data_IF_693904292549
#
_entry.id   IF_693904292549
#
_cell.length_a   1.000
_cell.length_b   1.000
_cell.length_c   1.000
_cell.angle_alpha   90.00
_cell.angle_beta   90.00
_cell.angle_gamma   90.00
#
_symmetry.space_group_name_H-M   'P 1'
#
loop_
_entity.id
_entity.type
_entity.pdbx_description
1 polymer ?
#
# COMPACT_ATOMS: atom_id res chain seq x y z
N UNK A 1 -52.43 -11.42 7.72
CA UNK A 1 -52.52 -10.17 7.51
C UNK A 1 -50.64 -10.17 7.74
N UNK A 2 -49.51 -10.60 6.99
CA UNK A 2 -48.52 -10.43 7.41
C UNK A 2 -47.91 -8.85 7.20
N UNK A 3 -47.38 -8.02 8.26
CA UNK A 3 -46.55 -7.17 8.31
C UNK A 3 -45.04 -7.55 8.01
N UNK A 4 -44.67 -7.37 6.48
CA UNK A 4 -42.84 -7.24 6.20
C UNK A 4 -42.31 -6.45 6.74
N UNK A 5 -40.73 -6.64 6.95
CA UNK A 5 -39.77 -5.91 8.03
C UNK A 5 -39.51 -5.45 6.26
N UNK A 6 -39.55 -3.91 6.11
CA UNK A 6 -39.02 -3.25 5.03
C UNK A 6 -38.33 -1.97 5.85
N UNK A 7 -37.20 -2.03 5.92
CA UNK A 7 -36.93 -0.61 6.97
C UNK A 7 -35.31 -0.47 6.69
N UNK A 8 -34.72 -1.72 6.90
CA UNK A 8 -33.29 -2.28 7.12
C UNK A 8 -32.19 -1.44 6.34
N UNK A 9 -32.72 -1.53 5.04
CA UNK A 9 -31.90 -1.93 3.68
C UNK A 9 -31.87 -0.22 3.11
N UNK A 10 -32.65 0.29 3.42
CA UNK A 10 -32.71 2.07 3.15
C UNK A 10 -31.41 2.58 3.86
N UNK A 11 -31.62 2.65 5.16
CA UNK A 11 -30.38 3.62 5.84
C UNK A 11 -29.22 2.74 5.68
N UNK A 12 -29.03 1.79 5.33
CA UNK A 12 -27.57 1.26 5.32
C UNK A 12 -26.66 1.52 3.90
N UNK A 13 -27.65 1.54 2.76
CA UNK A 13 -27.16 2.14 1.79
C UNK A 13 -27.20 3.95 1.62
N UNK A 14 -28.05 4.47 2.33
CA UNK A 14 -27.70 6.08 2.39
C UNK A 14 -26.28 6.19 3.33
N UNK A 15 -26.16 5.27 4.20
CA UNK A 15 -24.84 5.67 4.94
C UNK A 15 -23.47 4.98 4.27
N UNK A 16 -23.66 3.98 3.68
CA UNK A 16 -22.58 3.33 2.35
C UNK A 16 -22.29 4.64 1.27
N UNK A 17 -23.17 5.85 1.01
CA UNK A 17 -23.01 6.21 0.19
C UNK A 17 -22.91 8.28 0.70
N UNK A 18 -22.76 7.99 1.90
CA UNK A 18 -22.31 9.38 2.78
C UNK A 18 -20.88 9.40 3.04
N UNK A 19 -20.18 7.65 3.01
CA UNK A 19 -18.81 7.68 3.33
C UNK A 19 -18.45 7.21 1.91
N UNK A 20 -18.88 6.95 0.76
CA UNK A 20 -18.31 7.30 -0.63
C UNK A 20 -18.11 8.61 -0.99
N UNK A 21 -18.70 9.31 -0.35
CA UNK A 21 -18.55 11.25 -0.59
C UNK A 21 -17.69 11.62 0.25
N UNK A 22 -17.37 11.16 1.36
CA UNK A 22 -16.60 11.56 2.24
C UNK A 22 -14.96 11.16 1.99
N UNK A 23 -15.04 9.81 1.30
CA UNK A 23 -13.73 9.65 0.69
C UNK A 23 -13.47 10.50 -0.46
N UNK A 24 -14.38 10.56 -1.74
CA UNK A 24 -14.32 11.57 -2.89
C UNK A 24 -13.48 13.22 -1.89
N UNK A 25 -14.97 13.38 -1.23
CA UNK A 25 -13.79 15.08 -0.73
C UNK A 25 -13.15 15.00 -0.04
N UNK A 26 -12.37 14.17 0.54
CA UNK A 26 -10.91 14.08 1.29
C UNK A 26 -9.64 13.31 -0.13
N UNK A 27 -9.89 12.95 -0.96
CA UNK A 27 -9.20 12.62 -2.01
C UNK A 27 -9.41 13.74 -2.88
N UNK A 28 -10.24 14.35 -3.44
CA UNK A 28 -10.38 15.83 -3.69
C UNK A 28 -9.60 17.28 -3.20
N UNK A 29 -9.48 17.28 -1.92
CA UNK A 29 -9.15 18.14 -1.49
C UNK A 29 -7.59 17.95 -0.97
N UNK A 30 -6.94 16.59 -1.09
CA UNK A 30 -5.43 16.09 -1.05
C UNK A 30 -5.05 16.55 -2.81
N UNK A 31 -6.06 16.34 -3.28
CA UNK A 31 -5.48 16.50 -5.07
C UNK A 31 -5.42 17.93 -5.32
N UNK A 32 -6.10 18.94 -4.87
CA UNK A 32 -6.94 20.28 -5.67
C UNK A 32 -6.78 21.32 -4.34
N UNK A 33 -6.78 21.46 -3.12
CA UNK A 33 -7.19 22.13 -1.97
C UNK A 33 -5.72 23.33 -1.65
N UNK A 34 -4.47 22.50 -1.77
CA UNK A 34 -3.37 23.45 -1.63
C UNK A 34 -2.71 23.63 -2.79
N UNK A 35 -1.66 24.65 -2.28
CA UNK A 35 -0.69 24.65 -3.58
C UNK A 35 0.11 23.63 -4.29
N UNK A 36 0.10 23.91 -5.35
CA UNK A 36 -0.16 22.76 -6.56
C UNK A 36 1.33 22.88 -6.43
N UNK A 37 1.97 22.92 -5.88
CA UNK A 37 3.59 22.85 -5.94
C UNK A 37 4.08 23.39 -4.36
N UNK A 38 5.10 22.06 -3.70
CA UNK A 38 5.30 21.47 -4.37
C UNK A 38 4.35 19.99 -4.48
N UNK A 39 4.08 19.11 -5.20
CA UNK A 39 3.53 17.95 -5.32
C UNK A 39 3.18 17.33 -4.23
N UNK A 40 1.82 16.73 -3.45
CA UNK A 40 1.44 16.07 -2.68
C UNK A 40 2.26 15.36 -1.97
N UNK A 41 2.51 15.02 -1.00
CA UNK A 41 3.03 13.53 -0.29
C UNK A 41 2.08 13.22 0.68
N UNK A 42 1.92 12.43 0.46
CA UNK A 42 0.29 11.73 1.16
C UNK A 42 0.62 10.10 1.74
N UNK A 43 0.35 10.26 3.08
CA UNK A 43 0.43 9.07 4.55
C UNK A 43 -0.93 8.57 4.23
N UNK A 44 -0.98 7.33 3.96
CA UNK A 44 -2.41 6.42 4.09
C UNK A 44 -2.52 5.47 5.47
N UNK A 45 -3.16 5.78 6.33
CA UNK A 45 -3.08 5.04 7.82
C UNK A 45 -4.17 5.22 8.68
N UNK A 46 -4.09 4.00 9.43
CA UNK A 46 -5.34 3.46 9.96
C UNK A 46 -5.42 1.82 10.49
N UNK A 47 -5.91 1.51 11.04
CA UNK A 47 -6.41 -0.09 11.60
C UNK A 47 -6.61 -1.06 9.97
N UNK A 48 -5.90 -1.92 10.46
CA UNK A 48 -6.34 -3.42 9.88
C UNK A 48 -8.01 -3.44 9.14
N UNK A 49 -7.92 -3.89 7.95
CA UNK A 49 -9.31 -3.72 7.22
C UNK A 49 -10.31 -2.42 7.72
N UNK A 50 -9.69 -1.33 7.31
CA UNK A 50 -10.54 0.31 7.80
C UNK A 50 -10.85 0.40 5.91
N UNK A 51 -10.20 -0.10 4.99
CA UNK A 51 -10.15 0.12 3.37
C UNK A 51 -9.12 1.03 2.66
N UNK A 52 -7.94 1.62 3.83
CA UNK A 52 -6.70 2.18 3.34
C UNK A 52 -6.37 1.58 1.69
N UNK A 53 -6.49 0.23 1.35
CA UNK A 53 -5.65 0.17 0.15
C UNK A 53 -6.66 0.71 -0.89
N UNK A 54 -7.98 0.54 -0.37
CA UNK A 54 -9.35 0.86 -1.84
C UNK A 54 -9.06 2.70 -1.71
N UNK A 55 -9.10 3.49 -0.29
CA UNK A 55 -8.88 5.10 -0.07
C UNK A 55 -7.37 5.50 -1.27
N UNK A 56 -6.55 4.68 -0.84
CA UNK A 56 -5.39 4.77 -1.95
C UNK A 56 -5.17 4.57 -3.38
N UNK A 57 -6.28 3.76 -3.83
CA UNK A 57 -6.36 3.65 -5.18
C UNK A 57 -6.98 5.07 -5.75
N UNK A 58 -8.57 4.99 -4.39
CA UNK A 58 -9.63 6.00 -5.42
C UNK A 58 -8.56 7.33 -5.26
N UNK A 59 -7.69 7.51 -3.92
CA UNK A 59 -6.78 8.89 -4.52
C UNK A 59 -5.58 8.97 -5.37
N UNK A 60 -5.06 8.09 -5.48
CA UNK A 60 -4.46 7.47 -6.71
C UNK A 60 -4.80 8.19 -8.41
N UNK A 61 -6.20 7.50 -8.22
CA UNK A 61 -6.62 8.21 -9.37
C UNK A 61 -7.21 9.39 -9.67
N UNK A 62 -7.34 10.01 -8.57
CA UNK A 62 -7.97 11.06 -8.48
C UNK A 62 -6.57 12.11 -8.56
N UNK A 63 -5.60 11.81 -8.20
CA UNK A 63 -4.09 12.39 -8.85
C UNK A 63 -3.84 12.20 -9.91
N UNK A 64 -3.94 11.29 -10.45
CA UNK A 64 -3.95 10.68 -12.10
C UNK A 64 -4.77 11.61 -12.94
N UNK A 65 -5.85 12.19 -12.15
CA UNK A 65 -6.65 13.33 -13.41
C UNK A 65 -5.75 14.27 -13.33
N UNK A 66 -5.47 14.91 -12.33
CA UNK A 66 -4.56 16.21 -12.34
C UNK A 66 -2.49 15.98 -12.83
N UNK A 67 -1.99 15.24 -12.15
CA UNK A 67 -1.07 14.50 -12.46
C UNK A 67 -0.55 13.42 -13.75
N UNK A 68 0.22 13.51 -14.65
CA UNK A 68 0.32 12.91 -15.65
C UNK A 68 1.09 11.40 -15.11
N UNK A 69 1.90 11.26 -13.99
CA UNK A 69 2.25 10.78 -13.48
C UNK A 69 2.25 10.48 -11.35
N UNK A 70 2.05 9.41 -11.16
CA UNK A 70 2.12 9.60 -9.19
C UNK A 70 2.83 8.48 -8.84
N UNK A 71 3.55 8.51 -8.16
CA UNK A 71 4.52 7.69 -7.26
C UNK A 71 3.58 6.88 -6.26
N UNK A 72 3.53 5.80 -5.99
CA UNK A 72 2.54 4.83 -4.76
C UNK A 72 3.93 4.15 -4.13
N UNK A 73 4.18 4.44 -3.13
CA UNK A 73 4.60 3.55 -2.08
C UNK A 73 3.84 3.21 -1.06
N UNK A 74 4.11 0.95 -1.06
CA UNK A 74 4.01 0.47 -0.62
C UNK A 74 4.28 -0.65 0.58
N UNK A 75 3.84 0.10 1.80
CA UNK A 75 4.71 -0.63 3.03
C UNK A 75 4.09 -1.49 3.64
N UNK A 76 2.83 -1.92 3.15
CA UNK A 76 2.32 -3.22 3.88
C UNK A 76 2.29 -4.72 3.41
N UNK A 77 3.82 -5.36 3.55
CA UNK A 77 4.19 -6.61 3.40
C UNK A 77 3.24 -7.83 3.47
N UNK A 78 1.87 -7.67 4.33
CA UNK A 78 1.46 -8.73 4.47
C UNK A 78 -0.33 -8.52 3.34
N UNK A 79 -0.35 -7.53 2.88
CA UNK A 79 -1.21 -7.91 1.96
C UNK A 79 -0.85 -6.17 1.02
N UNK A 80 0.07 -6.15 -0.14
CA UNK A 80 0.75 -5.36 -0.78
C UNK A 80 -0.54 -5.19 -2.06
N UNK A 81 -0.68 -4.10 -2.75
CA UNK A 81 -1.52 -3.58 -3.64
C UNK A 81 -0.92 -3.94 -5.47
N UNK A 82 0.21 -4.34 -5.44
CA UNK A 82 0.47 -4.36 -6.83
C UNK A 82 2.13 -5.58 -6.71
N UNK A 83 2.28 -6.00 -5.82
CA UNK A 83 3.51 -6.95 -5.39
C UNK A 83 3.27 -8.21 -4.80
N UNK A 84 3.69 -9.41 -4.99
CA UNK A 84 3.55 -10.34 -4.48
C UNK A 84 3.49 -10.13 -2.99
N UNK A 85 3.50 -10.88 -1.99
CA UNK A 85 3.57 -10.74 -0.36
C UNK A 85 4.81 -10.51 -0.18
N UNK A 86 5.29 -9.93 0.99
CA UNK A 86 6.28 -9.98 1.56
C UNK A 86 7.17 -8.85 0.71
N UNK A 87 7.01 -7.80 0.02
CA UNK A 87 7.74 -6.78 -0.51
C UNK A 87 7.12 -5.75 -0.02
N UNK A 88 7.66 -4.61 0.56
CA UNK A 88 8.16 -2.97 -0.01
C UNK A 88 8.44 -2.83 -0.90
N UNK A 89 7.72 -1.90 -1.32
CA UNK A 89 7.54 -1.43 -2.84
C UNK A 89 7.02 0.25 -3.78
N UNK A 90 7.94 0.69 -4.46
CA UNK A 90 7.40 1.70 -5.11
C UNK A 90 7.56 1.67 -6.42
N UNK A 91 6.57 2.56 -7.01
CA UNK A 91 5.82 1.85 -8.31
C UNK A 91 5.45 3.54 -9.08
N UNK A 92 5.74 3.86 -10.08
CA UNK A 92 5.46 5.30 -10.84
C UNK A 92 4.10 4.85 -11.87
N UNK A 93 3.48 5.51 -11.63
CA UNK A 93 2.24 4.98 -12.01
C UNK A 93 1.14 6.14 -13.27
N UNK A 94 1.16 5.93 -14.27
CA UNK A 94 0.96 7.29 -15.34
C UNK A 94 -0.68 6.50 -16.05
N UNK A 95 -1.24 5.24 -15.91
CA UNK A 95 -2.39 5.47 -16.21
C UNK A 95 -3.19 5.16 -15.07
N UNK A 96 -4.66 5.29 -14.63
CA UNK A 96 -5.89 4.60 -13.90
C UNK A 96 -5.59 3.64 -13.71
N UNK A 97 -5.84 2.84 -12.30
CA UNK A 97 -5.65 1.26 -12.33
C UNK A 97 -6.86 1.10 -13.30
N UNK A 98 -7.50 0.85 -14.25
CA UNK A 98 -8.90 0.81 -15.03
C UNK A 98 -9.37 -0.31 -14.51
N UNK A 99 -8.98 -1.41 -14.00
CA UNK A 99 -9.51 -2.90 -13.17
C UNK A 99 -8.86 -3.42 -12.62
N UNK A 100 -8.73 -2.40 -11.05
CA UNK A 100 -8.54 -3.56 -9.69
C UNK A 100 -9.28 -4.70 -9.83
N UNK A 101 -9.11 -5.57 -10.39
CA UNK A 101 -9.47 -6.99 -9.66
C UNK A 101 -8.51 -7.27 -8.87
N UNK A 102 -8.26 -7.89 -7.47
CA UNK A 102 -7.39 -8.10 -6.79
C UNK A 102 -6.08 -8.50 -7.07
N UNK A 103 -6.20 -8.65 -8.40
CA UNK A 103 -4.86 -9.52 -9.19
C UNK A 103 -4.05 -8.67 -9.94
N UNK A 104 -4.83 -7.62 -10.10
CA UNK A 104 -2.99 -6.34 -10.79
C UNK A 104 -2.13 -6.49 -10.09
N UNK A 105 -1.31 -7.34 -11.02
CA UNK A 105 0.22 -6.99 -10.38
C UNK A 105 1.19 -5.78 -11.38
N UNK A 106 2.06 -4.92 -10.78
CA UNK A 106 2.53 -4.51 -11.44
C UNK A 106 4.14 -4.62 -11.08
N UNK A 107 4.90 -4.11 -12.10
CA UNK A 107 6.50 -4.16 -11.94
C UNK A 107 6.64 -2.68 -11.19
N UNK A 108 7.37 -2.92 -9.81
CA UNK A 108 8.02 -2.38 -9.37
C UNK A 108 8.90 -1.62 -9.67
N UNK A 109 9.18 0.12 -9.74
CA UNK A 109 10.16 1.05 -10.18
C UNK A 109 11.59 0.33 -9.22
N UNK A 110 11.31 0.37 -7.98
CA UNK A 110 11.84 -0.06 -7.10
C UNK A 110 11.20 -0.77 -6.13
N UNK A 111 12.31 -1.83 -5.35
CA UNK A 111 11.51 -3.07 -4.29
C UNK A 111 12.56 -3.20 -3.54
N UNK A 112 11.82 -4.06 -2.16
CA UNK A 112 12.82 -4.53 -1.45
C UNK A 112 11.95 -5.95 -0.97
N UNK A 113 12.60 -6.83 -0.89
CA UNK A 113 12.08 -8.73 -0.50
C UNK A 113 12.06 -7.85 0.83
N UNK A 114 11.16 -7.84 1.66
CA UNK A 114 11.07 -7.74 3.36
C UNK A 114 10.67 -9.75 3.88
N UNK A 115 10.92 -10.68 3.14
CA UNK A 115 10.67 -11.64 3.42
C UNK A 115 9.78 -12.60 3.97
N UNK A 116 8.91 -11.94 4.79
CA UNK A 116 7.74 -11.99 5.46
C UNK A 116 6.49 -11.48 5.39
N UNK A 117 5.16 -11.72 5.88
CA UNK A 117 4.16 -11.03 6.07
C UNK A 117 3.67 -10.62 7.19
N UNK A 118 4.94 -10.63 8.15
CA UNK A 118 4.70 -10.06 9.14
C UNK A 118 5.73 -9.05 9.88
N UNK A 119 5.19 -7.91 9.39
CA UNK A 119 5.98 -6.64 9.45
C UNK A 119 6.73 -6.53 11.29
N UNK A 120 5.73 -7.27 11.75
CA UNK A 120 6.21 -7.24 13.55
C UNK A 120 7.69 -7.86 13.52
N UNK A 121 8.29 -8.75 12.74
CA UNK A 121 9.51 -9.82 12.74
C UNK A 121 10.28 -9.01 12.47
N UNK A 122 10.43 -8.22 11.92
CA UNK A 122 11.95 -7.63 11.97
C UNK A 122 11.11 -5.61 11.41
N UNK A 123 11.12 -5.05 12.56
CA UNK A 123 10.66 -3.51 12.29
C UNK A 123 11.44 -2.74 12.10
N UNK A 124 12.48 -3.05 12.22
CA UNK A 124 13.99 -2.05 11.92
C UNK A 124 14.41 -2.12 10.40
N UNK A 125 14.27 -3.56 10.11
CA UNK A 125 14.01 -3.90 8.42
C UNK A 125 13.33 -3.25 7.70
N UNK A 126 11.84 -3.08 8.40
CA UNK A 126 10.73 -2.34 7.53
C UNK A 126 10.85 -0.85 7.52
N UNK A 127 11.21 -0.16 8.29
CA UNK A 127 11.76 1.30 8.81
C UNK A 127 12.85 1.53 7.35
N UNK A 128 14.24 0.72 7.39
CA UNK A 128 15.26 0.88 6.68
C UNK A 128 14.56 0.19 4.91
N UNK A 129 14.11 -0.38 4.30
CA UNK A 129 13.21 -0.16 3.64
C UNK A 129 12.40 0.76 2.88
N UNK A 130 11.59 1.45 4.31
CA UNK A 130 10.78 2.41 3.73
C UNK A 130 10.97 3.39 3.48
N UNK A 131 11.95 3.62 4.47
CA UNK A 131 13.06 4.98 4.40
C UNK A 131 14.29 4.76 2.70
N UNK A 132 14.94 3.60 2.51
CA UNK A 132 15.38 3.49 1.17
C UNK A 132 14.80 3.87 -0.12
N UNK A 133 13.33 3.55 0.13
CA UNK A 133 12.74 3.78 -1.40
C UNK A 133 12.13 5.06 -0.90
N UNK A 134 12.05 6.11 0.38
CA UNK A 134 11.44 7.44 -0.06
C UNK A 134 12.48 7.92 -0.45
N UNK A 135 14.20 7.72 0.51
CA UNK A 135 14.83 8.29 -0.34
C UNK A 135 15.39 8.35 -1.57
N UNK A 136 15.39 7.17 -2.27
CA UNK A 136 15.15 6.87 -3.83
C UNK A 136 14.47 7.63 -4.26
N UNK A 137 12.53 8.05 -4.02
CA UNK A 137 12.28 8.95 -4.37
C UNK A 137 12.59 10.20 -4.64
N UNK A 138 12.63 10.55 -3.42
CA UNK A 138 13.16 12.18 -3.21
C UNK A 138 14.15 12.52 -4.14
N UNK A 139 14.82 11.56 -4.23
CA UNK A 139 16.51 11.58 -5.03
C UNK A 139 16.09 11.57 -6.75
N UNK A 140 15.49 10.66 -7.21
CA UNK A 140 15.08 10.59 -8.58
C UNK A 140 13.92 10.47 -9.17
N UNK A 141 12.80 11.15 -8.64
CA UNK A 141 11.70 11.21 -8.65
C UNK A 141 11.09 12.71 -7.92
N UNK A 142 11.26 12.81 -7.18
CA UNK A 142 10.91 14.20 -6.43
C UNK A 142 11.56 15.36 -6.96
N UNK A 143 13.08 15.42 -6.62
CA UNK A 143 14.23 16.89 -7.58
C UNK A 143 14.06 17.70 -6.93
N UNK A 144 13.16 18.44 -5.67
CA UNK A 144 13.53 19.48 -5.24
C UNK A 144 14.59 20.69 -5.77
N UNK A 145 15.85 20.10 -5.80
CA UNK A 145 16.83 20.79 -6.96
C UNK A 145 16.59 21.13 -8.36
N UNK A 146 15.69 20.66 -8.83
CA UNK A 146 15.70 21.07 -10.21
C UNK A 146 14.34 22.20 -10.46
N UNK A 147 13.92 22.97 -9.26
CA UNK A 147 13.00 23.39 -9.45
C UNK A 147 12.72 24.68 -11.01
N UNK A 148 13.68 24.76 -11.26
CA UNK A 148 13.82 25.83 -13.14
C UNK A 148 13.58 25.30 -14.14
N UNK A 149 13.51 24.11 -13.90
CA UNK A 149 13.59 23.17 -15.12
C UNK A 149 11.52 22.73 -15.39
N UNK A 150 11.21 23.56 -16.13
CA UNK A 150 9.70 22.89 -16.33
C UNK A 150 9.46 21.90 -17.15
N UNK A 151 10.47 21.27 -17.99
CA UNK A 151 10.50 19.91 -18.46
C UNK A 151 10.64 18.61 -17.09
N UNK A 152 10.86 19.05 -15.83
CA UNK A 152 10.89 17.80 -15.26
C UNK A 152 9.96 18.52 -14.02
N UNK A 153 8.65 18.03 -13.73
CA UNK A 153 8.22 18.08 -12.88
C UNK A 153 8.10 17.31 -11.68
N UNK A 154 8.12 17.42 -10.12
CA UNK A 154 7.86 16.75 -9.25
C UNK A 154 6.73 16.32 -9.52
N UNK A 155 6.35 14.53 -8.84
CA UNK A 155 5.68 13.86 -8.93
C UNK A 155 4.50 13.80 -7.96
N UNK A 156 3.36 13.79 -7.19
CA UNK A 156 3.04 13.27 -6.38
C UNK A 156 3.35 12.02 -5.59
N UNK A 157 3.27 11.76 -4.22
CA UNK A 157 3.57 10.53 -3.66
C UNK A 157 2.60 9.86 -2.79
N UNK A 158 2.11 8.45 -3.21
CA UNK A 158 0.71 8.29 -2.01
C UNK A 158 1.78 6.98 -1.67
N UNK A 159 1.51 7.06 -0.27
CA UNK A 159 2.30 5.96 0.95
C UNK A 159 0.84 5.39 1.58
N UNK A 160 0.94 4.08 1.06
CA UNK A 160 0.20 2.78 2.00
C UNK A 160 0.43 2.37 3.13
N UNK A 161 0.19 2.19 4.36
CA UNK A 161 0.61 1.89 5.55
C UNK A 161 0.36 0.15 5.72
N UNK A 162 0.93 -0.49 6.84
CA UNK A 162 0.10 -1.75 7.09
C UNK A 162 -0.84 -1.16 8.16
N UNK A 163 -1.58 -2.27 8.34
CA UNK A 163 -2.46 -2.07 9.77
C UNK A 163 -1.97 -2.13 11.16
N UNK A 164 -0.74 -2.03 11.09
CA UNK A 164 -0.68 -2.52 12.47
C UNK A 164 -0.11 -1.14 13.05
N UNK A 165 -1.06 -1.01 14.06
CA UNK A 165 -1.46 0.54 14.48
C UNK A 165 -0.98 0.49 16.08
N UNK A 166 -0.75 -0.58 16.72
CA UNK A 166 -0.16 -0.45 18.38
C UNK A 166 1.13 -1.13 18.65
N UNK A 167 1.13 -1.03 20.23
CA UNK A 167 2.85 -1.41 20.25
C UNK A 167 3.76 -0.70 19.30
N UNK A 168 4.55 -1.87 18.93
CA UNK A 168 5.60 -1.27 17.97
C UNK A 168 5.65 -1.17 16.89
N UNK A 169 4.07 -1.33 16.46
CA UNK A 169 3.67 -0.69 15.29
C UNK A 169 3.46 0.78 15.31
N UNK A 170 2.53 1.01 16.20
CA UNK A 170 2.68 2.86 16.61
C UNK A 170 3.45 3.14 16.35
N UNK A 171 4.92 2.76 17.19
CA UNK A 171 6.08 3.26 16.90
C UNK A 171 6.66 3.21 15.85
N UNK A 172 6.73 2.54 14.82
CA UNK A 172 7.11 2.27 13.32
C UNK A 172 6.47 3.71 12.62
N UNK A 173 5.07 3.41 12.50
CA UNK A 173 4.53 4.45 11.96
C UNK A 173 4.72 5.42 12.00
N UNK A 174 4.60 6.12 13.47
CA UNK A 174 5.51 7.39 13.96
C UNK A 174 6.77 7.63 13.50
N UNK A 175 7.37 6.96 12.85
CA UNK A 175 9.28 6.73 12.79
C UNK A 175 9.03 7.64 11.19
N UNK A 176 7.92 6.66 10.57
CA UNK A 176 7.56 6.46 9.00
C UNK A 176 7.21 7.70 8.83
N UNK A 177 6.33 8.55 10.07
CA UNK A 177 5.08 9.67 9.91
C UNK A 177 6.59 11.19 9.87
N UNK A 178 7.56 11.28 11.05
CA UNK A 178 8.84 11.64 11.10
C UNK A 178 9.58 11.72 9.88
N UNK A 179 9.65 10.76 9.58
CA UNK A 179 11.03 10.70 8.85
C UNK A 179 10.46 11.14 7.58
N UNK A 180 9.41 10.72 6.77
CA UNK A 180 8.38 11.29 5.46
C UNK A 180 8.49 12.86 5.46
N UNK A 181 7.78 13.02 7.00
CA UNK A 181 7.52 14.52 7.11
C UNK A 181 6.22 14.87 6.07
N UNK A 182 5.47 14.36 5.71
CA UNK A 182 4.66 14.45 4.97
C UNK A 182 3.61 15.72 4.67
N UNK A 183 3.07 15.83 3.65
CA UNK A 183 1.99 17.09 2.93
C UNK A 183 0.93 16.76 3.86
N UNK A 184 0.36 15.56 3.88
CA UNK A 184 -1.03 15.07 4.06
C UNK A 184 -0.68 14.36 4.57
N UNK A 185 -1.70 13.44 6.14
CA UNK A 185 -1.82 12.37 6.73
C UNK A 185 -3.39 12.26 6.49
N UNK A 186 -4.13 10.88 5.52
CA UNK A 186 -5.07 10.72 5.75
C UNK A 186 -5.19 9.58 6.75
N UNK A 187 -5.85 9.29 7.82
CA UNK A 187 -6.48 8.93 8.74
C UNK A 187 -7.55 7.80 8.57
N UNK A 188 -7.68 6.87 8.33
CA UNK A 188 -9.07 5.96 8.29
C UNK A 188 -9.77 5.31 9.47
N UNK A 189 -10.32 5.85 10.27
CA UNK A 189 -11.24 5.33 11.59
C UNK A 189 -12.45 4.55 11.12
N UNK A 190 -12.12 3.53 12.28
CA UNK A 190 -13.44 2.33 12.45
C UNK A 190 -14.16 2.84 13.41
N UNK A 191 -15.37 2.24 13.68
CA UNK A 191 -16.29 2.59 14.65
C UNK A 191 -15.80 2.31 16.39
N UNK A 192 -14.90 1.24 16.01
CA UNK A 192 -14.41 0.67 17.44
C UNK A 192 -13.45 1.54 17.84
N UNK A 193 -13.67 2.53 18.79
CA UNK A 193 -12.18 3.06 18.89
C UNK A 193 -11.02 2.88 19.73
N UNK A 194 -11.02 1.84 20.35
CA UNK A 194 -9.85 1.07 20.84
C UNK A 194 -9.13 0.90 19.99
N UNK A 195 -9.18 0.48 18.48
CA UNK A 195 -8.71 -0.11 17.52
C UNK A 195 -8.04 1.10 16.36
N UNK A 196 -8.74 2.20 17.15
CA UNK A 196 -8.14 3.28 16.20
C UNK A 196 -6.48 4.14 16.54
N UNK A 197 -6.23 4.33 15.68
CA UNK A 197 -4.94 5.73 15.66
C UNK A 197 -5.19 6.85 17.26
N UNK A 198 -4.35 7.34 17.71
CA UNK A 198 -4.83 8.37 18.37
C UNK A 198 -4.84 9.63 17.70
N UNK A 199 -5.89 10.63 18.19
CA UNK A 199 -6.38 11.47 17.34
C UNK A 199 -5.19 12.71 16.98
N UNK A 200 -5.26 13.36 16.08
CA UNK A 200 -4.23 14.62 16.03
C UNK A 200 -2.80 14.20 15.45
N UNK A 201 -1.91 14.83 15.15
CA UNK A 201 -0.55 14.90 14.55
C UNK A 201 0.12 14.07 15.87
N UNK A 202 -0.13 12.64 16.31
CA UNK A 202 0.42 11.73 17.40
C UNK A 202 1.90 12.08 17.04
N UNK A 203 2.85 11.97 16.37
CA UNK A 203 3.80 11.78 15.81
C UNK A 203 4.66 13.16 15.91
N UNK A 204 4.44 14.50 16.33
CA UNK A 204 4.59 15.38 15.99
C UNK A 204 5.57 15.27 17.99
N UNK A 205 6.34 16.54 18.47
CA UNK A 205 6.75 16.61 19.17
C UNK A 205 6.18 18.12 19.86
N UNK A 206 5.14 18.25 20.83
CA UNK A 206 4.58 19.42 21.52
C UNK A 206 5.34 21.08 21.16
N UNK A 207 6.66 20.77 20.99
CA UNK A 207 7.85 21.87 21.18
C UNK A 207 8.21 21.89 19.88
N UNK A 208 8.01 21.19 18.78
CA UNK A 208 8.27 21.11 16.99
C UNK A 208 7.59 22.25 16.37
N UNK A 209 7.55 23.45 16.57
CA UNK A 209 6.82 24.44 15.73
C UNK A 209 5.90 24.16 14.59
N UNK A 210 4.90 24.60 14.43
CA UNK A 210 3.75 24.02 13.56
C UNK A 210 4.36 23.89 11.87
N UNK A 211 4.75 22.61 11.77
CA UNK A 211 4.64 22.20 10.54
C UNK A 211 3.37 21.98 9.92
N UNK A 212 2.44 22.70 9.46
CA UNK A 212 1.24 22.80 9.05
C UNK A 212 1.06 20.95 8.21
N UNK A 213 1.16 19.91 9.00
CA UNK A 213 0.93 18.89 7.77
C UNK A 213 -1.14 19.11 8.30
N UNK A 214 -1.38 18.59 6.75
CA UNK A 214 -3.27 18.63 6.70
C UNK A 214 -3.26 17.10 7.00
N UNK A 215 -3.96 17.02 8.56
CA UNK A 215 -4.66 15.95 9.12
C UNK A 215 -6.13 15.74 8.88
N UNK A 216 -6.21 14.31 7.79
CA UNK A 216 -7.80 14.38 7.44
C UNK A 216 -8.18 13.24 8.21
N UNK A 217 -8.93 13.07 8.54
CA UNK A 217 -9.52 11.81 9.52
C UNK A 217 -10.77 11.41 8.58
N UNK A 218 -10.77 10.38 8.44
CA UNK A 218 -12.32 10.15 7.23
C UNK A 218 -12.82 8.69 8.06
N UNK A 219 -14.12 8.01 8.06
CA UNK A 219 -14.28 6.74 8.26
C UNK A 219 -14.44 5.57 7.50
N UNK A 220 -13.95 4.59 7.59
CA UNK A 220 -13.57 3.42 7.33
C UNK A 220 -14.38 2.68 6.59
N UNK A 221 -14.34 1.75 5.58
CA UNK A 221 -15.65 0.71 4.81
C UNK A 221 -15.79 -0.43 5.98
N UNK A 222 -17.11 -0.01 6.28
CA UNK A 222 -17.45 -0.95 7.42
C UNK A 222 -16.69 -1.76 8.72
N UNK A 223 -17.31 -2.24 9.30
CA UNK A 223 -16.74 -2.87 10.99
C UNK A 223 -15.83 -4.06 10.29
N UNK A 224 -14.71 -3.84 10.54
CA UNK A 224 -13.64 -5.24 10.55
C UNK A 224 -14.29 -6.59 10.83
N UNK A 225 -14.19 -7.27 9.53
CA UNK A 225 -14.90 -9.11 10.09
C UNK A 225 -14.13 -9.29 11.43
N UNK A 226 -14.89 -10.54 12.36
CA UNK A 226 -14.57 -10.95 13.04
C UNK A 226 -12.60 -11.49 12.65
N UNK A 227 -11.74 -11.36 13.53
CA UNK A 227 -10.33 -11.23 13.32
C UNK A 227 -10.11 -12.71 12.46
N UNK A 228 -10.69 -14.00 12.87
CA UNK A 228 -10.43 -15.11 12.13
C UNK A 228 -10.78 -15.22 10.77
N UNK A 229 -12.27 -14.27 10.36
CA UNK A 229 -12.69 -14.33 9.08
C UNK A 229 -11.46 -13.17 8.06
N UNK A 230 -11.02 -12.34 8.82
CA UNK A 230 -9.79 -11.52 7.89
C UNK A 230 -8.42 -11.97 8.19
N UNK A 231 -8.58 -12.67 8.96
CA UNK A 231 -6.87 -13.71 8.41
C UNK A 231 -6.75 -14.91 7.42
N UNK A 232 -8.29 -15.63 7.54
CA UNK A 232 -8.44 -16.23 6.13
C UNK A 232 -8.94 -15.48 4.99
N UNK A 233 -9.23 -14.67 5.17
CA UNK A 233 -9.65 -14.00 3.77
C UNK A 233 -8.11 -13.20 3.28
N UNK A 234 -7.12 -12.65 4.39
CA UNK A 234 -6.29 -12.35 3.81
C UNK A 234 -4.86 -13.36 3.73
N UNK A 235 -5.17 -14.50 4.10
CA UNK A 235 -4.63 -15.68 3.33
C UNK A 235 -5.21 -15.87 2.31
N UNK A 236 -6.12 -16.06 1.59
CA UNK A 236 -6.73 -15.92 0.16
C UNK A 236 -6.51 -15.23 -0.61
N UNK A 237 -5.88 -14.07 -0.08
CA UNK A 237 -5.58 -13.17 -1.12
C UNK A 237 -4.26 -12.99 -1.58
N UNK A 238 -3.56 -13.45 -0.64
CA UNK A 238 -1.97 -13.66 -0.51
C UNK A 238 -1.86 -15.12 -1.33
N UNK A 239 -2.47 -16.12 -1.23
CA UNK A 239 -2.37 -17.44 -2.50
C UNK A 239 -2.58 -16.72 -3.52
N UNK A 240 -3.82 -16.14 -3.82
CA UNK A 240 -4.05 -15.55 -5.02
C UNK A 240 -3.44 -14.86 -5.55
N UNK A 241 -2.42 -13.42 -5.14
CA UNK A 241 -1.44 -12.98 -5.71
C UNK A 241 -0.31 -13.66 -6.12
N UNK A 242 -0.01 -14.66 -5.38
CA UNK A 242 1.17 -15.68 -5.37
C UNK A 242 0.56 -16.32 -7.24
N UNK A 243 -0.67 -17.05 -7.01
CA UNK A 243 -0.85 -17.51 -8.19
C UNK A 243 -0.75 -16.42 -9.84
N UNK A 244 -1.25 -15.38 -9.06
CA UNK A 244 -1.22 -14.34 -10.53
C UNK A 244 -0.04 -14.05 -10.12
N UNK A 245 1.52 -13.74 -9.81
CA UNK A 245 2.58 -13.60 -10.08
C UNK A 245 3.17 -14.46 -10.85
N UNK A 246 3.20 -15.85 -10.52
CA UNK A 246 3.24 -17.12 -11.06
C UNK A 246 2.52 -17.44 -12.32
N UNK A 247 1.23 -17.48 -12.53
CA UNK A 247 0.97 -17.26 -13.63
C UNK A 247 1.18 -16.61 -15.11
N UNK A 248 2.28 -15.54 -14.83
CA UNK A 248 3.01 -14.36 -15.73
C UNK A 248 4.09 -15.60 -16.48
N UNK A 249 4.65 -16.38 -15.76
CA UNK A 249 5.65 -17.11 -16.16
C UNK A 249 4.85 -18.57 -16.95
N UNK A 250 3.87 -18.63 -17.56
CA UNK A 250 2.93 -19.91 -18.10
C UNK A 250 2.62 -18.82 -19.53
N UNK A 251 2.42 -19.66 -20.48
CA UNK A 251 2.10 -19.10 -21.59
C UNK A 251 0.31 -18.29 -21.45
N UNK A 252 0.04 -17.50 -22.15
CA UNK A 252 -0.93 -16.80 -22.19
C UNK A 252 -2.75 -17.66 -22.41
N UNK A 253 -2.41 -18.33 -23.02
CA UNK A 253 -3.54 -19.24 -23.28
C UNK A 253 -3.70 -20.72 -22.03
N UNK A 254 -2.77 -20.57 -21.20
CA UNK A 254 -2.64 -21.80 -20.40
C UNK A 254 -3.68 -21.33 -19.59
N UNK A 255 -4.58 -22.33 -19.28
CA UNK A 255 -6.15 -22.27 -19.03
C UNK A 255 -5.51 -22.37 -16.91
N UNK A 256 -6.03 -21.57 -16.16
CA UNK A 256 -5.20 -21.91 -14.77
C UNK A 256 -6.90 -21.42 -13.87
N UNK A 257 -7.44 -22.49 -13.28
CA UNK A 257 -8.20 -22.26 -12.61
C UNK A 257 -8.40 -22.70 -10.73
N UNK A 258 -7.20 -23.27 -10.74
CA UNK A 258 -6.54 -24.01 -9.14
C UNK A 258 -5.18 -23.82 -9.14
N UNK A 259 -5.06 -23.88 -8.15
CA UNK A 259 -3.64 -24.45 -7.49
C UNK A 259 -2.74 -25.63 -8.37
N UNK A 260 -3.43 -26.34 -8.74
CA UNK A 260 -3.49 -27.76 -9.32
C UNK A 260 -2.82 -27.53 -10.76
N UNK A 261 -3.79 -26.69 -11.47
CA UNK A 261 -3.42 -26.17 -12.56
C UNK A 261 -2.01 -25.11 -12.89
N UNK A 262 -2.02 -24.78 -11.88
CA UNK A 262 -0.49 -23.93 -11.72
C UNK A 262 0.86 -25.03 -11.76
N UNK A 263 0.44 -25.82 -10.71
CA UNK A 263 1.72 -26.94 -10.92
C UNK A 263 1.94 -27.27 -11.99
N UNK A 264 0.80 -27.91 -12.42
CA UNK A 264 0.70 -28.69 -13.72
C UNK A 264 1.39 -27.92 -14.76
N UNK A 265 1.29 -26.39 -15.12
CA UNK A 265 1.69 -26.03 -16.07
C UNK A 265 3.57 -25.35 -15.99
N UNK A 266 3.54 -25.37 -14.34
CA UNK A 266 4.90 -25.50 -13.82
C UNK A 266 5.65 -26.67 -14.28
N UNK A 267 5.28 -28.25 -14.53
CA UNK A 267 5.82 -29.16 -14.51
C UNK A 267 5.88 -29.37 -16.18
N UNK A 268 4.83 -28.39 -16.79
CA UNK A 268 5.40 -28.59 -18.84
C UNK A 268 6.21 -27.54 -19.44
N UNK A 269 6.57 -26.67 -18.38
CA UNK A 269 7.55 -25.59 -18.65
C UNK A 269 9.09 -26.33 -18.66
N UNK A 270 10.15 -26.05 -19.62
CA UNK A 270 11.41 -25.80 -19.22
C UNK A 270 11.84 -25.48 -18.08
N UNK A 271 12.43 -25.83 -17.00
CA UNK A 271 13.04 -25.08 -15.74
C UNK A 271 14.45 -24.21 -16.10
N UNK A 272 14.36 -23.43 -15.55
CA UNK A 272 16.00 -22.37 -16.17
C UNK A 272 16.73 -23.38 -15.20
N UNK A 273 18.13 -23.80 -15.35
CA UNK A 273 19.09 -24.17 -14.79
C UNK A 273 19.75 -23.34 -14.48
N UNK A 274 20.14 -22.67 -13.14
CA UNK A 274 21.29 -21.83 -12.38
C UNK A 274 22.26 -23.10 -11.48
N UNK A 275 23.60 -22.71 -11.97
CA UNK A 275 24.84 -23.48 -11.11
C UNK A 275 24.32 -22.51 -9.75
N UNK A 276 25.01 -24.05 -8.41
CA UNK A 276 24.56 -23.18 -7.44
C UNK A 276 25.79 -22.58 -6.76
N UNK A 277 26.57 -22.99 -7.38
CA UNK A 277 27.90 -22.38 -7.58
C UNK A 277 27.97 -20.57 -7.76
N UNK A 278 26.74 -20.30 -9.23
CA UNK A 278 26.46 -19.08 -9.00
C UNK A 278 24.67 -18.45 -7.98
N UNK A 279 25.33 -18.96 -7.40
CA UNK A 279 23.75 -18.41 -6.53
C UNK A 279 24.27 -18.47 -4.99
N UNK A 280 24.03 -17.83 -4.19
CA UNK A 280 24.37 -17.27 -2.96
C UNK A 280 22.69 -17.14 -2.34
N UNK A 281 22.66 -17.84 -1.09
CA UNK A 281 21.47 -18.20 -0.37
C UNK A 281 21.59 -17.45 0.81
N UNK A 282 20.57 -16.60 1.33
CA UNK A 282 20.69 -15.85 2.48
C UNK A 282 19.31 -15.53 3.20
N UNK A 283 19.35 -15.74 4.66
CA UNK A 283 18.61 -15.54 5.72
C UNK A 283 18.04 -14.43 6.22
N UNK A 284 17.36 -13.25 5.68
CA UNK A 284 16.86 -11.92 6.23
C UNK A 284 16.46 -11.69 7.15
N UNK A 285 16.12 -12.63 8.09
CA UNK A 285 15.88 -12.47 9.63
C UNK A 285 16.36 -13.19 10.52
N UNK A 286 17.21 -13.70 10.21
CA UNK A 286 18.71 -14.48 10.92
C UNK A 286 19.63 -13.15 10.62
N UNK A 287 19.93 -12.70 12.53
CA UNK A 287 21.32 -11.61 11.93
C UNK A 287 22.34 -12.63 11.95
N UNK A 288 22.86 -12.79 10.65
CA UNK A 288 24.41 -13.09 10.21
C UNK A 288 24.51 -13.45 9.34
N UNK A 289 24.82 -12.67 8.01
CA UNK A 289 25.49 -12.86 6.36
C UNK A 289 24.51 -12.44 5.57
N UNK A 290 25.21 -11.54 4.80
CA UNK A 290 24.38 -10.31 3.86
C UNK A 290 24.17 -11.03 2.30
N UNK A 291 23.74 -10.71 1.70
CA UNK A 291 23.17 -10.33 0.52
C UNK A 291 21.94 -10.16 -0.71
N UNK A 292 21.05 -9.64 -0.90
CA UNK A 292 19.64 -10.01 -1.70
C UNK A 292 19.86 -10.63 -2.68
N UNK A 293 18.71 -11.46 -3.32
CA UNK A 293 18.38 -11.85 -4.48
C UNK A 293 17.21 -11.51 -4.68
N UNK A 294 17.36 -10.51 -5.76
CA UNK A 294 15.73 -10.22 -6.67
C UNK A 294 16.06 -10.58 -7.95
N UNK A 295 14.95 -11.60 -7.89
CA UNK A 295 14.94 -12.55 -9.65
C UNK A 295 13.96 -11.28 -10.32
N UNK A 296 14.76 -10.41 -11.39
CA UNK A 296 13.89 -9.67 -11.95
C UNK A 296 13.53 -10.44 -13.37
N UNK A 297 12.82 -10.58 -14.18
CA UNK A 297 12.21 -11.06 -15.27
C UNK A 297 12.71 -10.05 -16.07
N UNK A 298 13.70 -10.18 -17.52
CA UNK A 298 13.39 -9.15 -18.60
C UNK A 298 11.87 -9.43 -19.41
#
# INVERSE_FOLDING_TARGET
MGRGEMGDGGEAFEEARGKEREWEEAAEAVAYDSCTWPPPVVVVCGPGNCGKSAFSRLLLNTLLERYQTVAYLDTDVGQPEFTPPGFVSLHVIEEPAKDFTMLYLRSPKRCFFFGDVCAHKNPKLLLSCTFGLYDYFLKELYRFNEVDNPLKSAIPLVINTSGWVKGIGLHVLSEILRYVSPTDVVQLRTTIERKNLPTGAFWLNVHEGDSPVNLVEIHGSHNPPPHLLAKKEARMIRDLRLIAYFRQCLPKDFPIFSRDDLVKGFASIQPFQLPLSKIQVIDLHYQFIWLCLCIGFW
#
